data_IF_416879221333
#
_entry.id   IF_416879221333
#
_cell.length_a   1.000
_cell.length_b   1.000
_cell.length_c   1.000
_cell.angle_alpha   90.00
_cell.angle_beta   90.00
_cell.angle_gamma   90.00
#
_symmetry.space_group_name_H-M   'P 1'
#
loop_
_entity.id
_entity.type
_entity.pdbx_description
1 polymer ?
#
# COMPACT_ATOMS: atom_id res chain seq x y z
N UNK A 1 7.37 20.10 -4.13
CA UNK A 1 6.49 19.05 -4.28
C UNK A 1 7.53 17.81 -4.25
N UNK A 2 7.76 16.70 -3.41
CA UNK A 2 8.82 15.81 -3.70
C UNK A 2 8.41 15.02 -2.57
N UNK A 3 7.28 14.99 -2.64
CA UNK A 3 6.55 13.78 -1.63
C UNK A 3 5.58 12.65 -2.51
N UNK A 4 5.20 13.12 -3.62
CA UNK A 4 4.23 12.60 -4.25
C UNK A 4 5.17 11.52 -5.01
N UNK A 5 6.41 11.28 -5.49
CA UNK A 5 7.36 11.06 -6.35
C UNK A 5 8.13 9.86 -5.41
N UNK A 6 7.87 10.03 -3.68
CA UNK A 6 8.33 8.92 -2.77
C UNK A 6 7.70 8.21 -2.54
N UNK A 7 6.48 8.18 -2.41
CA UNK A 7 5.20 7.31 -2.28
C UNK A 7 4.93 6.33 -3.22
N UNK A 8 4.85 7.22 -4.53
CA UNK A 8 4.95 6.40 -5.77
C UNK A 8 5.76 5.53 -6.37
N UNK A 9 7.19 5.47 -5.97
CA UNK A 9 8.38 4.93 -6.20
C UNK A 9 8.24 3.90 -5.36
N UNK A 10 7.67 4.06 -3.77
CA UNK A 10 7.55 2.74 -2.95
C UNK A 10 5.98 1.72 -3.77
N UNK A 11 5.33 2.61 -4.27
CA UNK A 11 4.62 1.69 -4.72
C UNK A 11 4.83 0.41 -5.68
N UNK A 12 5.46 1.49 -6.88
CA UNK A 12 6.21 0.59 -7.43
C UNK A 12 6.79 -0.94 -7.13
N UNK A 13 7.96 -0.22 -5.72
CA UNK A 13 8.82 -1.57 -5.46
C UNK A 13 7.81 -2.84 -4.83
N UNK A 14 7.12 -1.86 -4.28
CA UNK A 14 5.83 -3.22 -3.32
C UNK A 14 5.06 -3.81 -4.54
N UNK A 15 4.88 -3.80 -5.33
CA UNK A 15 4.02 -4.19 -6.86
C UNK A 15 5.15 -5.21 -7.20
N UNK A 16 5.92 -5.00 -7.31
CA UNK A 16 7.34 -5.90 -7.50
C UNK A 16 7.21 -7.05 -6.44
N UNK A 17 7.89 -6.73 -5.38
CA UNK A 17 7.96 -7.56 -4.26
C UNK A 17 6.56 -8.88 -4.17
N UNK A 18 5.47 -8.04 -4.68
CA UNK A 18 4.18 -8.93 -4.60
C UNK A 18 4.24 -10.01 -5.54
N UNK A 19 4.32 -9.22 -6.95
CA UNK A 19 4.53 -9.90 -8.14
C UNK A 19 5.79 -11.35 -8.21
N UNK A 20 6.87 -11.34 -7.11
CA UNK A 20 8.07 -12.01 -7.16
C UNK A 20 7.48 -12.74 -5.79
N UNK A 21 6.67 -12.70 -4.88
CA UNK A 21 5.92 -13.83 -3.52
C UNK A 21 5.44 -14.32 -4.73
N UNK A 22 4.41 -13.57 -5.56
CA UNK A 22 3.42 -14.95 -6.13
C UNK A 22 3.80 -15.57 -7.15
N UNK A 23 5.09 -15.22 -7.93
CA UNK A 23 6.06 -16.30 -8.51
C UNK A 23 6.57 -17.60 -7.56
N UNK A 24 6.73 -17.11 -6.47
CA UNK A 24 7.93 -18.06 -5.50
C UNK A 24 6.64 -19.36 -4.65
N UNK A 25 5.44 -18.97 -4.53
CA UNK A 25 4.68 -19.30 -3.42
C UNK A 25 2.97 -19.14 -4.46
N UNK A 26 2.25 -19.45 -3.61
CA UNK A 26 0.62 -19.06 -3.42
C UNK A 26 0.37 -17.35 -4.17
N UNK A 27 -0.27 -16.90 -4.52
CA UNK A 27 -0.98 -15.32 -5.10
C UNK A 27 -1.15 -14.90 -3.79
N UNK A 28 -0.95 -13.49 -3.71
CA UNK A 28 -1.25 -13.18 -2.58
C UNK A 28 -3.00 -12.22 -2.46
N UNK A 29 -3.59 -12.70 -1.48
CA UNK A 29 -5.15 -11.94 -1.37
C UNK A 29 -4.82 -10.42 -1.59
N UNK A 30 -5.96 -10.06 -2.06
CA UNK A 30 -5.90 -8.30 -2.22
C UNK A 30 -5.60 -8.04 -0.25
N UNK A 31 -6.05 -8.73 0.83
CA UNK A 31 -5.93 -8.64 2.00
C UNK A 31 -4.60 -8.50 2.96
N UNK A 32 -3.56 -9.30 1.96
CA UNK A 32 -2.36 -9.74 2.54
C UNK A 32 -1.92 -9.22 1.99
N UNK A 33 -2.06 -8.02 0.71
CA UNK A 33 -1.24 -7.16 0.28
C UNK A 33 -1.02 -6.19 1.00
N UNK A 34 -2.53 -5.75 1.30
CA UNK A 34 -2.88 -4.57 2.17
C UNK A 34 -2.20 -4.50 3.46
N UNK A 35 -2.23 -5.63 4.44
CA UNK A 35 -1.31 -5.42 5.47
C UNK A 35 0.31 -5.52 5.27
N UNK A 36 0.91 -6.18 4.40
CA UNK A 36 2.02 -5.56 3.88
C UNK A 36 1.91 -4.40 3.29
N UNK A 37 1.51 -3.77 2.93
CA UNK A 37 2.19 -2.68 2.28
C UNK A 37 1.79 -1.53 3.64
N UNK A 38 0.47 -1.54 4.36
CA UNK A 38 0.83 -0.89 5.34
C UNK A 38 2.04 -1.34 6.87
N UNK A 39 2.27 -2.18 7.32
CA UNK A 39 3.20 -2.39 7.55
C UNK A 39 4.84 -2.17 7.39
N UNK A 40 4.57 -2.05 5.76
CA UNK A 40 5.87 -1.47 5.19
C UNK A 40 6.01 0.03 5.14
N UNK A 41 4.64 0.97 5.10
CA UNK A 41 4.96 2.15 5.68
C UNK A 41 5.09 2.94 6.73
N UNK A 42 6.23 4.13 6.62
CA UNK A 42 6.64 4.86 7.61
C UNK A 42 5.70 5.36 8.39
N UNK A 43 6.35 6.01 9.90
CA UNK A 43 5.47 6.50 10.88
C UNK A 43 4.45 7.75 10.85
N UNK A 44 5.05 8.63 9.45
CA UNK A 44 4.06 9.62 9.01
C UNK A 44 2.64 9.07 8.18
N UNK A 45 3.53 7.90 7.44
CA UNK A 45 1.94 7.19 6.96
C UNK A 45 1.53 5.94 7.77
N UNK A 46 1.45 5.65 8.91
CA UNK A 46 0.97 4.95 9.69
C UNK A 46 0.16 5.45 10.48
N UNK A 47 -0.55 7.12 10.74
CA UNK A 47 -1.60 7.33 11.48
C UNK A 47 -2.73 7.10 10.38
N UNK A 48 -2.02 7.73 9.12
CA UNK A 48 -3.62 7.43 7.97
C UNK A 48 -4.05 6.12 7.54
N UNK A 49 -2.70 5.26 7.72
CA UNK A 49 -3.30 3.62 7.74
C UNK A 49 -4.29 2.80 8.87
N UNK A 50 -4.08 3.85 10.09
CA UNK A 50 -4.88 3.29 11.10
C UNK A 50 -5.92 3.54 10.64
N UNK A 51 -6.52 4.75 10.39
CA UNK A 51 -7.94 5.68 9.89
C UNK A 51 -8.47 4.80 8.52
N UNK A 52 -7.80 4.32 7.60
CA UNK A 52 -7.83 3.71 6.58
C UNK A 52 -8.33 2.05 7.19
N UNK A 53 -7.59 1.77 7.70
CA UNK A 53 -8.00 0.35 8.57
C UNK A 53 -9.05 -0.03 9.12
N UNK A 54 -9.78 0.93 9.57
CA UNK A 54 -10.87 1.11 10.74
C UNK A 54 -12.23 1.72 9.39
N UNK A 55 -11.55 1.79 8.48
CA UNK A 55 -12.70 2.03 6.87
C UNK A 55 -13.55 0.74 6.62
N UNK A 56 -15.05 0.62 6.72
CA UNK A 56 -15.35 -0.46 6.28
C UNK A 56 -15.12 -0.41 4.67
N UNK A 57 -15.25 -1.29 3.37
CA UNK A 57 -14.77 -1.65 1.95
C UNK A 57 -13.75 -0.66 1.59
N UNK A 58 -12.56 -0.90 2.56
CA UNK A 58 -11.23 -0.33 1.86
C UNK A 58 -10.75 -1.27 1.05
N UNK A 59 -10.22 -0.59 -0.51
CA UNK A 59 -9.52 -1.50 -1.25
C UNK A 59 -8.40 -0.88 -1.67
N UNK A 60 -7.10 -2.05 -1.82
CA UNK A 60 -5.91 -1.54 -2.37
C UNK A 60 -5.90 -0.58 -2.91
N UNK A 61 -6.35 0.01 -3.89
CA UNK A 61 -6.74 1.11 -4.96
C UNK A 61 -6.89 2.16 -4.31
N UNK A 62 -7.97 1.90 -3.45
CA UNK A 62 -7.91 3.39 -2.35
C UNK A 62 -7.19 4.08 -1.57
N UNK A 63 -6.63 3.19 -0.92
CA UNK A 63 -5.33 3.03 -0.42
C UNK A 63 -4.43 4.12 -0.51
N UNK A 64 -4.08 3.51 -2.23
CA UNK A 64 -2.77 4.01 -3.00
C UNK A 64 -3.18 5.77 -3.12
N UNK A 65 -4.40 5.63 -3.54
CA UNK A 65 -4.82 6.96 -4.07
C UNK A 65 -4.75 7.68 -3.10
N UNK A 66 -5.58 7.38 -1.96
CA UNK A 66 -5.26 8.46 -0.64
C UNK A 66 -4.00 8.66 -0.04
N UNK A 67 -3.38 7.73 -0.10
CA UNK A 67 -1.58 8.06 0.16
C UNK A 67 -1.07 9.07 -1.03
N UNK A 68 -1.47 8.59 -1.92
CA UNK A 68 -0.76 9.39 -3.32
C UNK A 68 -1.10 10.85 -3.05
N UNK A 69 -2.56 11.47 -2.70
CA UNK A 69 -2.76 12.11 -2.40
C UNK A 69 -3.36 13.02 -3.40
N UNK A 70 -3.74 11.95 -4.77
CA UNK A 70 -4.36 12.52 -5.75
C UNK A 70 -5.64 12.44 -5.71
N UNK A 71 -6.61 13.23 -5.95
CA UNK A 71 -7.92 13.76 -5.90
C UNK A 71 -8.47 13.19 -7.16
#
# INVERSE_FOLDING_TARGET
>A
MESDTRFEVHVIQFKEIVLQMETIGEPLDETRQFVLLIGSLTDEYRMISTVLEKTPNMTLAYVIQALSGVE
#
